data_IF_967006459617
#
_entry.id   IF_967006459617
#
_cell.length_a   1.000
_cell.length_b   1.000
_cell.length_c   1.000
_cell.angle_alpha   90.00
_cell.angle_beta   90.00
_cell.angle_gamma   90.00
#
_symmetry.space_group_name_H-M   'P 1'
#
loop_
_entity.id
_entity.type
_entity.pdbx_description
1 polymer ?
#
# COMPACT_ATOMS: atom_id res chain seq x y z
N UNK A 1 48.55 -8.57 45.67
CA UNK A 1 48.57 -9.82 44.83
C UNK A 1 46.95 -9.58 44.67
N UNK A 2 46.73 -9.53 43.06
CA UNK A 2 45.17 -10.61 42.89
C UNK A 2 43.99 -10.30 43.65
N UNK A 3 42.74 -10.03 43.40
CA UNK A 3 42.09 -9.89 42.07
C UNK A 3 41.02 -9.16 42.17
N UNK A 4 41.10 -8.09 41.58
CA UNK A 4 39.92 -7.19 41.46
C UNK A 4 39.70 -7.07 40.12
N UNK A 5 39.52 -8.28 39.41
CA UNK A 5 40.13 -8.29 37.40
C UNK A 5 38.30 -9.65 37.47
N UNK A 6 37.61 -9.77 37.81
CA UNK A 6 36.30 -10.49 37.21
C UNK A 6 34.94 -10.15 37.32
N UNK A 7 34.57 -9.13 37.20
CA UNK A 7 32.99 -8.82 36.82
C UNK A 7 33.24 -7.50 36.09
N UNK A 8 34.22 -7.43 35.47
CA UNK A 8 34.12 -6.31 34.01
C UNK A 8 34.10 -6.92 32.21
N UNK A 9 33.49 -8.06 32.80
CA UNK A 9 33.55 -9.02 31.33
C UNK A 9 32.06 -9.43 30.98
N UNK A 10 30.73 -9.55 31.61
CA UNK A 10 29.75 -9.46 31.40
C UNK A 10 28.91 -8.80 31.13
N UNK A 11 29.05 -7.42 31.01
CA UNK A 11 28.45 -5.81 31.15
C UNK A 11 28.42 -5.71 28.97
N UNK A 12 29.44 -6.54 28.74
CA UNK A 12 29.35 -5.88 26.94
C UNK A 12 28.92 -6.47 26.05
N UNK A 13 28.73 -7.42 26.07
CA UNK A 13 28.24 -8.38 25.16
C UNK A 13 27.09 -9.03 24.32
N UNK A 14 25.97 -7.77 24.51
CA UNK A 14 24.01 -7.62 24.56
C UNK A 14 24.00 -6.45 23.90
N UNK A 15 24.87 -5.83 23.02
CA UNK A 15 24.28 -5.06 21.93
C UNK A 15 24.67 -5.59 20.88
N UNK A 16 24.91 -6.23 20.27
CA UNK A 16 24.54 -6.94 19.05
C UNK A 16 23.06 -6.17 18.57
N UNK A 17 22.90 -5.25 18.29
CA UNK A 17 20.96 -4.95 17.72
C UNK A 17 21.57 -4.71 16.25
N UNK A 18 21.05 -6.30 16.06
CA UNK A 18 20.69 -6.76 14.62
C UNK A 18 20.05 -5.35 14.05
N UNK A 19 20.93 -5.08 13.19
CA UNK A 19 19.66 -3.73 12.36
C UNK A 19 19.17 -4.29 11.39
N UNK A 20 17.90 -5.14 12.02
CA UNK A 20 16.86 -5.03 10.50
C UNK A 20 16.45 -4.16 10.37
N UNK A 21 16.53 -4.19 8.77
CA UNK A 21 16.29 -3.76 7.71
C UNK A 21 14.49 -3.40 8.08
N UNK A 22 13.97 -2.46 8.18
CA UNK A 22 12.71 -2.05 8.70
C UNK A 22 12.13 -1.14 7.36
N UNK A 23 12.10 -1.97 6.83
CA UNK A 23 11.08 -1.38 5.62
C UNK A 23 9.59 -0.72 6.20
N UNK A 24 9.64 0.61 6.19
CA UNK A 24 7.95 1.46 6.11
C UNK A 24 7.06 1.17 5.06
N UNK A 25 5.96 1.48 5.27
CA UNK A 25 4.99 1.53 4.32
C UNK A 25 5.50 2.76 3.85
N UNK A 26 5.33 3.27 2.54
CA UNK A 26 5.52 4.47 1.86
C UNK A 26 4.99 4.78 0.71
N UNK A 27 4.54 6.09 0.11
CA UNK A 27 3.90 6.23 -0.96
C UNK A 27 5.06 6.66 -1.84
N UNK A 28 5.29 6.37 -3.53
CA UNK A 28 6.03 6.26 -4.10
C UNK A 28 5.56 6.40 -5.49
N UNK A 29 6.62 7.15 -6.19
CA UNK A 29 6.25 7.41 -7.92
C UNK A 29 4.74 8.20 -8.17
N UNK A 30 4.96 9.37 -7.15
CA UNK A 30 3.71 10.65 -7.03
C UNK A 30 3.92 10.91 -8.46
N UNK A 31 2.84 10.83 -9.39
CA UNK A 31 2.83 12.27 -10.22
C UNK A 31 1.75 12.46 -10.77
N UNK A 32 1.42 13.53 -10.98
CA UNK A 32 0.52 15.25 -11.14
C UNK A 32 0.53 15.56 -12.31
N UNK A 33 -0.70 15.14 -13.11
CA UNK A 33 -1.23 15.34 -14.49
C UNK A 33 -2.54 16.34 -14.81
N UNK A 34 -2.36 17.16 -15.25
CA UNK A 34 -3.30 17.79 -15.62
C UNK A 34 -4.53 17.08 -16.75
N UNK A 35 -5.81 16.92 -16.72
CA UNK A 35 -6.74 16.58 -17.84
C UNK A 35 -7.61 17.34 -17.98
N UNK A 36 -8.16 17.77 -18.67
CA UNK A 36 -9.29 19.10 -18.49
C UNK A 36 -9.08 19.86 -17.48
N UNK A 37 -10.22 20.21 -17.04
CA UNK A 37 -10.65 20.65 -15.71
C UNK A 37 -9.75 19.62 -14.27
N UNK A 38 -9.77 18.67 -14.42
CA UNK A 38 -9.16 17.57 -13.75
C UNK A 38 -7.84 17.87 -12.95
N UNK A 39 -7.35 17.75 -11.84
CA UNK A 39 -5.95 17.04 -11.41
C UNK A 39 -6.06 15.42 -11.17
N UNK A 40 -5.50 14.97 -12.31
CA UNK A 40 -5.01 13.47 -12.28
C UNK A 40 -3.61 12.80 -10.89
N UNK A 41 -4.02 12.47 -9.65
CA UNK A 41 -2.93 12.01 -8.89
C UNK A 41 -2.23 10.69 -9.11
N UNK A 42 -1.34 9.96 -9.90
CA UNK A 42 -0.86 8.75 -9.91
C UNK A 42 0.27 8.49 -8.57
N UNK A 43 -0.13 7.44 -7.63
CA UNK A 43 0.73 6.90 -6.79
C UNK A 43 0.76 5.54 -6.89
N UNK A 44 1.88 4.87 -5.67
CA UNK A 44 2.00 3.75 -5.52
C UNK A 44 2.10 3.72 -3.88
N UNK A 45 1.44 2.53 -3.03
CA UNK A 45 1.80 2.23 -1.59
C UNK A 45 3.10 1.16 -1.66
N UNK A 46 4.37 1.28 -1.34
CA UNK A 46 4.59 0.11 -1.33
C UNK A 46 5.52 -0.14 0.13
N UNK A 47 5.76 -1.36 0.12
CA UNK A 47 6.16 -1.78 1.57
C UNK A 47 4.88 -2.45 2.57
N UNK A 48 3.96 -2.54 1.99
CA UNK A 48 2.60 -2.85 2.51
C UNK A 48 2.76 -4.53 2.53
N UNK A 49 2.16 -5.01 3.57
CA UNK A 49 2.08 -6.68 3.76
C UNK A 49 0.89 -7.05 2.72
N UNK A 50 0.32 -8.51 2.11
CA UNK A 50 -0.18 -8.66 1.16
C UNK A 50 -1.55 -8.37 1.79
N UNK A 51 -2.59 -8.01 1.43
CA UNK A 51 -3.62 -7.75 1.04
C UNK A 51 -3.85 -6.53 2.50
N UNK A 52 -2.93 -6.34 3.10
CA UNK A 52 -3.14 -4.98 3.76
C UNK A 52 -3.65 -3.55 3.41
N UNK A 53 -5.12 -2.98 4.04
CA UNK A 53 -5.67 -2.03 3.81
C UNK A 53 -5.45 -1.13 3.84
N UNK A 54 -5.93 0.13 3.73
CA UNK A 54 -5.73 1.25 3.77
C UNK A 54 -7.15 2.39 3.39
N UNK A 55 -6.69 3.41 4.67
CA UNK A 55 -7.56 4.41 4.16
C UNK A 55 -6.98 5.92 3.96
N UNK A 56 -7.06 5.76 2.46
CA UNK A 56 -6.50 7.20 1.98
C UNK A 56 -6.96 8.24 1.89
N UNK A 57 -6.48 9.22 2.32
CA UNK A 57 -7.48 10.99 2.66
C UNK A 57 -6.37 12.08 1.68
N UNK A 58 -6.51 12.46 1.16
CA UNK A 58 -6.11 13.31 -0.04
C UNK A 58 -6.82 14.92 0.80
N UNK A 59 -6.38 15.68 0.82
CA UNK A 59 -6.24 16.98 1.14
C UNK A 59 -5.73 18.71 0.68
N UNK A 60 -5.73 19.36 0.68
CA UNK A 60 -5.52 20.36 0.12
C UNK A 60 -5.13 21.66 1.16
N UNK A 61 -4.11 22.22 0.78
CA UNK A 61 -3.98 23.54 1.50
C UNK A 61 -4.05 25.12 0.14
N UNK A 62 -4.71 26.20 0.86
CA UNK A 62 -4.72 27.49 -0.24
C UNK A 62 -3.88 28.59 0.44
N UNK A 63 -3.77 28.23 1.78
CA UNK A 63 -2.55 28.95 2.97
C UNK A 63 -1.15 28.84 2.61
N UNK A 64 -0.79 28.09 2.04
CA UNK A 64 0.54 27.91 1.67
C UNK A 64 1.24 26.51 2.76
N UNK A 65 0.42 25.63 3.16
CA UNK A 65 0.12 24.35 4.04
C UNK A 65 -0.14 24.24 5.45
N UNK A 66 -0.60 25.57 5.87
CA UNK A 66 -0.49 26.35 7.39
C UNK A 66 -1.84 25.67 8.07
N UNK A 67 -3.10 25.50 7.16
CA UNK A 67 -4.23 24.49 7.68
C UNK A 67 -4.04 24.08 5.99
N UNK A 68 -5.12 22.44 6.38
CA UNK A 68 -5.56 21.25 4.93
C UNK A 68 -7.21 21.58 5.17
N UNK A 69 -7.51 21.45 4.00
CA UNK A 69 -8.86 21.13 4.47
C UNK A 69 -9.12 19.95 3.29
N UNK A 70 -10.38 19.06 3.63
CA UNK A 70 -10.55 17.60 2.67
C UNK A 70 -10.94 17.75 1.28
N UNK A 71 -10.42 16.91 0.44
CA UNK A 71 -11.12 17.18 -0.82
C UNK A 71 -12.49 16.93 -1.04
N UNK A 72 -13.52 17.17 -1.59
CA UNK A 72 -14.70 16.81 -1.47
C UNK A 72 -14.87 16.26 -3.58
N UNK A 73 -14.52 16.33 -4.05
CA UNK A 73 -14.77 16.71 -5.22
C UNK A 73 -13.69 15.42 -6.16
N UNK A 74 -13.65 14.33 -5.50
CA UNK A 74 -12.58 13.18 -5.53
C UNK A 74 -13.02 11.78 -6.13
N UNK A 75 -12.43 11.12 -6.67
CA UNK A 75 -12.86 10.12 -7.21
C UNK A 75 -11.86 8.90 -7.21
N UNK A 76 -11.99 7.85 -7.77
CA UNK A 76 -10.96 6.68 -7.69
C UNK A 76 -10.23 6.07 -6.15
N UNK A 77 -8.89 5.80 -5.99
CA UNK A 77 -8.37 5.31 -5.42
C UNK A 77 -8.29 6.24 -4.16
N UNK A 78 -9.36 6.32 -3.44
CA UNK A 78 -9.47 7.23 -1.95
C UNK A 78 -10.75 6.32 -1.07
N UNK A 79 -10.17 7.02 -0.03
CA UNK A 79 -11.01 6.48 1.32
C UNK A 79 -10.56 5.08 2.01
N UNK A 80 -11.25 4.16 2.51
CA UNK A 80 -11.02 3.07 2.75
C UNK A 80 -11.42 1.85 1.94
N UNK A 81 -10.39 0.96 2.47
CA UNK A 81 -10.76 -0.32 1.80
C UNK A 81 -9.63 -0.45 0.53
N UNK A 82 -8.53 0.73 0.66
CA UNK A 82 -7.68 0.89 -0.70
C UNK A 82 -6.79 -0.15 -0.59
N UNK A 83 -6.23 -1.24 -1.74
CA UNK A 83 -4.88 -1.97 -1.58
C UNK A 83 -4.07 -1.29 -1.78
N UNK A 84 -2.82 -1.51 -1.53
CA UNK A 84 -1.35 -1.12 -1.67
C UNK A 84 -0.67 -1.47 -2.81
N UNK A 85 0.12 -1.45 -3.99
CA UNK A 85 0.31 -1.44 -5.27
C UNK A 85 0.95 -0.35 -6.05
N UNK A 86 0.96 -0.46 -7.08
CA UNK A 86 1.43 0.27 -8.06
C UNK A 86 0.21 0.69 -8.73
N UNK A 87 0.30 2.63 -9.24
CA UNK A 87 -0.72 2.96 -10.13
C UNK A 87 -2.57 3.22 -9.68
N UNK A 88 -1.68 3.47 -8.40
CA UNK A 88 -3.22 3.89 -7.75
C UNK A 88 -3.77 5.25 -8.35
N UNK A 89 -4.95 6.20 -8.59
CA UNK A 89 -5.24 7.49 -9.50
C UNK A 89 -6.56 7.71 -8.29
N UNK A 90 -5.67 9.31 -7.75
CA UNK A 90 -7.26 10.18 -7.89
C UNK A 90 -7.04 10.98 -8.31
N UNK A 91 -8.20 11.04 -8.96
CA UNK A 91 -9.18 12.34 -10.23
C UNK A 91 -9.66 13.21 -9.05
N UNK A 92 -9.02 14.44 -8.69
CA UNK A 92 -9.78 15.36 -8.44
C UNK A 92 -10.19 16.83 -9.00
N UNK A 93 -11.41 17.17 -8.87
CA UNK A 93 -12.25 17.86 -9.61
C UNK A 93 -12.04 19.93 -8.99
N UNK A 94 -10.64 19.95 -9.19
CA UNK A 94 -9.91 21.16 -8.29
C UNK A 94 -10.83 22.01 -8.14
N UNK A 95 -11.58 22.70 -9.23
CA UNK A 95 -12.81 23.65 -9.21
C UNK A 95 -13.80 23.93 -8.59
N UNK A 96 -14.38 22.54 -8.16
CA UNK A 96 -15.58 22.12 -7.09
C UNK A 96 -15.10 22.76 -5.82
N UNK A 97 -13.84 22.26 -5.03
CA UNK A 97 -13.17 22.59 -3.92
C UNK A 97 -12.85 23.89 -3.98
N UNK A 98 -12.24 24.17 -4.83
CA UNK A 98 -11.33 25.19 -5.07
C UNK A 98 -11.85 26.66 -5.87
N UNK A 99 -13.14 27.51 -5.66
CA UNK A 99 -13.56 27.82 -6.86
C UNK A 99 -13.02 29.06 -7.48
N UNK A 100 -12.03 29.60 -6.92
CA UNK A 100 -10.38 30.11 -7.65
C UNK A 100 -9.43 29.87 -7.24
N UNK A 101 -8.20 29.96 -8.14
CA UNK A 101 -7.25 29.65 -8.03
C UNK A 101 -6.32 30.74 -8.03
N UNK A 102 -6.16 31.59 -6.97
CA UNK A 102 -5.73 32.68 -7.07
C UNK A 102 -4.29 32.17 -6.24
N UNK A 103 -3.08 31.95 -6.47
CA UNK A 103 -1.82 31.37 -5.83
C UNK A 103 -1.87 29.84 -6.09
N UNK A 104 -0.80 29.83 -4.79
CA UNK A 104 -0.57 28.37 -4.99
C UNK A 104 -1.01 27.21 -4.19
N UNK A 105 -1.93 25.77 -4.76
CA UNK A 105 -2.81 25.10 -4.26
C UNK A 105 -1.45 23.68 -4.02
N UNK A 106 -1.32 23.49 -2.59
CA UNK A 106 -0.59 22.87 -2.06
C UNK A 106 -1.96 21.26 -1.69
N UNK A 107 -1.15 20.47 -2.29
CA UNK A 107 -1.52 19.10 -2.26
C UNK A 107 -0.99 18.03 -0.71
N UNK A 108 -1.93 17.68 -0.30
CA UNK A 108 -0.98 16.13 0.85
C UNK A 108 -1.86 14.76 0.69
N UNK A 109 -1.70 14.12 0.76
CA UNK A 109 -1.81 12.96 0.67
C UNK A 109 -1.46 11.92 2.06
N UNK A 110 -2.38 11.18 2.56
CA UNK A 110 -2.75 10.69 3.66
C UNK A 110 -2.89 8.99 3.64
N UNK A 111 -2.16 8.40 3.91
CA UNK A 111 -2.58 6.86 3.96
C UNK A 111 -2.15 6.28 5.19
N UNK A 112 -3.42 5.70 6.31
CA UNK A 112 -3.48 5.09 7.40
C UNK A 112 -3.86 3.69 7.00
N UNK A 113 -2.78 3.11 7.76
CA UNK A 113 -2.74 1.34 7.94
C UNK A 113 -4.53 0.38 8.36
N UNK A 114 -4.94 -0.16 7.66
CA UNK A 114 -6.58 -0.46 8.13
C UNK A 114 -5.94 -2.02 8.22
N UNK A 115 -7.15 -2.83 8.23
CA UNK A 115 -6.89 -4.62 8.56
C UNK A 115 -6.63 -5.06 7.23
N UNK A 116 -5.22 -6.11 7.39
CA UNK A 116 -5.11 -7.44 5.78
C UNK A 116 -6.49 -8.45 6.01
N UNK A 117 -7.05 -7.89 4.86
CA UNK A 117 -7.61 -9.25 3.63
C UNK A 117 -7.55 -10.12 3.29
N UNK A 118 -7.12 -11.14 3.57
CA UNK A 118 -7.16 -12.40 2.22
C UNK A 118 -7.00 -11.49 0.91
N UNK A 119 -6.18 -12.00 -0.15
CA UNK A 119 -6.57 -12.16 -1.40
C UNK A 119 -7.35 -13.43 -1.44
N UNK A 120 -8.61 -13.45 -2.18
CA UNK A 120 -8.98 -14.50 -2.35
C UNK A 120 -10.16 -14.69 -3.26
N UNK A 121 -10.03 -15.27 -4.50
CA UNK A 121 -11.57 -14.96 -5.82
C UNK A 121 -12.32 -16.61 -5.29
N UNK A 122 -13.25 -16.17 -5.19
CA UNK A 122 -14.29 -17.02 -5.42
C UNK A 122 -14.82 -17.46 -7.14
N UNK A 123 -14.53 -18.36 -7.51
CA UNK A 123 -15.19 -18.64 -8.93
C UNK A 123 -15.79 -20.00 -9.23
N UNK A 124 -17.20 -20.28 -8.72
CA UNK A 124 -18.02 -21.40 -9.17
C UNK A 124 -17.61 -22.33 -8.33
N UNK A 125 -17.72 -22.19 -6.79
CA UNK A 125 -16.87 -22.99 -5.35
C UNK A 125 -15.28 -23.28 -5.87
N UNK A 126 -15.01 -22.72 -6.79
CA UNK A 126 -13.23 -22.20 -6.59
C UNK A 126 -12.69 -21.88 -5.91
N UNK A 127 -12.12 -21.96 -4.85
CA UNK A 127 -11.26 -20.58 -4.38
C UNK A 127 -10.06 -20.97 -4.43
N UNK A 128 -9.68 -19.95 -5.09
CA UNK A 128 -8.03 -19.35 -5.27
C UNK A 128 -7.50 -18.47 -3.70
N UNK A 129 -6.65 -18.66 -2.96
CA UNK A 129 -6.20 -18.03 -2.07
C UNK A 129 -4.28 -17.73 -1.98
N UNK A 130 -4.30 -16.52 -2.16
CA UNK A 130 -2.71 -16.19 -1.73
C UNK A 130 -2.89 -16.41 -0.14
N UNK A 131 -1.60 -17.19 -0.14
CA UNK A 131 -1.06 -17.88 1.09
C UNK A 131 0.10 -17.14 1.74
N UNK A 132 1.31 -16.55 0.60
CA UNK A 132 2.42 -15.94 1.12
C UNK A 132 3.26 -15.43 -0.42
N UNK A 133 3.99 -14.42 -0.07
CA UNK A 133 4.62 -13.62 -0.92
C UNK A 133 5.64 -12.96 -0.32
N UNK A 134 6.95 -13.34 -0.88
CA UNK A 134 8.12 -12.93 -0.09
C UNK A 134 9.53 -12.97 -1.25
N UNK A 135 10.10 -12.50 -1.04
CA UNK A 135 11.75 -11.87 -1.37
C UNK A 135 12.34 -12.97 -0.40
N UNK A 136 12.35 -13.92 -1.00
CA UNK A 136 13.46 -15.33 -0.65
C UNK A 136 14.99 -14.61 -1.03
N UNK A 137 15.99 -14.72 -0.40
CA UNK A 137 17.14 -14.40 -0.46
C UNK A 137 17.68 -14.46 -1.89
N UNK A 138 18.84 -13.73 -3.00
CA UNK A 138 19.05 -13.82 -3.73
C UNK A 138 18.64 -14.00 -4.91
N UNK A 139 17.87 -12.78 -5.04
CA UNK A 139 17.01 -11.66 -5.74
C UNK A 139 15.88 -12.68 -5.80
N UNK A 140 15.45 -13.75 -5.64
CA UNK A 140 14.45 -14.74 -5.59
C UNK A 140 13.11 -14.13 -4.85
N UNK A 141 11.83 -14.02 -5.49
CA UNK A 141 10.61 -14.21 -4.94
C UNK A 141 10.10 -15.28 -4.62
N UNK A 142 8.99 -16.18 -3.70
CA UNK A 142 8.36 -17.50 -3.64
C UNK A 142 7.00 -16.78 -3.31
N UNK A 143 5.74 -17.17 -4.53
CA UNK A 143 4.66 -17.38 -4.43
C UNK A 143 4.16 -18.54 -4.13
N UNK A 144 2.91 -18.39 -3.05
CA UNK A 144 2.22 -19.48 -2.44
C UNK A 144 0.94 -19.64 -2.77
N UNK A 145 -0.06 -20.42 -3.69
CA UNK A 145 -1.12 -19.71 -3.65
C UNK A 145 -1.88 -21.70 -3.27
N UNK A 146 -2.84 -21.21 -2.76
CA UNK A 146 -3.72 -22.54 -2.38
C UNK A 146 -4.69 -22.42 -3.25
N UNK A 147 -5.52 -23.84 -4.08
CA UNK A 147 -6.71 -23.77 -4.85
C UNK A 147 -7.55 -24.64 -3.98
N UNK A 148 -8.85 -24.74 -3.96
CA UNK A 148 -9.81 -25.61 -2.91
C UNK A 148 -11.02 -25.38 -4.06
N UNK A 149 -11.10 -26.92 -4.52
CA UNK A 149 -12.70 -27.09 -4.83
C UNK A 149 -13.54 -27.68 -3.92
N UNK A 150 -14.54 -26.84 -3.85
CA UNK A 150 -15.66 -27.04 -3.18
C UNK A 150 -16.82 -28.08 -3.69
N UNK A 151 -16.61 -27.83 -5.43
CA UNK A 151 -17.97 -28.63 -5.86
C UNK A 151 -17.53 -30.00 -6.51
N UNK A 152 -18.34 -30.03 -7.85
CA UNK A 152 -17.92 -31.28 -8.16
C UNK A 152 -16.41 -31.30 -8.77
N UNK A 153 -15.64 -32.57 -9.38
CA UNK A 153 -14.55 -32.50 -9.57
C UNK A 153 -14.76 -32.67 -11.43
N UNK A 154 -14.08 -31.31 -11.46
CA UNK A 154 -13.96 -30.88 -12.84
C UNK A 154 -12.62 -30.14 -13.36
N UNK A 155 -12.12 -30.12 -14.56
CA UNK A 155 -10.58 -30.18 -15.55
C UNK A 155 -11.15 -28.55 -15.42
N UNK A 156 -9.86 -27.93 -14.65
CA UNK A 156 -9.62 -26.84 -14.84
C UNK A 156 -9.40 -25.55 -16.35
N UNK A 157 -9.13 -27.08 -17.04
CA UNK A 157 -8.86 -26.50 -18.40
C UNK A 157 -10.11 -25.50 -19.46
N UNK A 158 -11.48 -25.35 -18.76
CA UNK A 158 -12.36 -24.59 -19.58
C UNK A 158 -12.72 -23.37 -18.52
N UNK A 159 -12.01 -22.61 -17.84
CA UNK A 159 -11.83 -21.40 -17.15
C UNK A 159 -11.11 -20.50 -18.15
N UNK A 160 -10.92 -20.95 -19.37
CA UNK A 160 -10.04 -19.25 -20.41
C UNK A 160 -11.80 -18.83 -20.90
N UNK A 161 -12.31 -17.63 -20.39
CA UNK A 161 -13.13 -17.00 -20.42
C UNK A 161 -12.50 -15.99 -21.77
N UNK A 162 -11.40 -16.24 -22.33
CA UNK A 162 -10.90 -15.62 -23.44
C UNK A 162 -11.04 -16.74 -24.39
N UNK A 163 -12.12 -16.72 -24.78
CA UNK A 163 -12.53 -17.40 -26.17
C UNK A 163 -13.47 -16.07 -26.58
N UNK A 164 -12.50 -15.29 -27.16
CA UNK A 164 -13.25 -14.32 -28.26
C UNK A 164 -13.83 -14.52 -29.50
#
# INVERSE_FOLDING_TARGET
MRTLKKFAVISLAVLLFDATNVTSQEFRELNLKQLGEKANIEYSIVGERLGQLFNVTPTYSVDGGKSFLPMKSVTGNVGKSITGGKYQVIIWDVLKDVPALQGDVIFKLTGNTQSTQPLEDDFSNVIFKLVSLHRVGNNQVELILSITNNGEPRDLKLINGLIT
#
